data_IF_802849339038
#
_entry.id   IF_802849339038
#
_cell.length_a   1.000
_cell.length_b   1.000
_cell.length_c   1.000
_cell.angle_alpha   90.00
_cell.angle_beta   90.00
_cell.angle_gamma   90.00
#
_symmetry.space_group_name_H-M   'P 1'
#
loop_
_entity.id
_entity.type
_entity.pdbx_description
1 polymer ?
#
# COMPACT_ATOMS: atom_id res chain seq x y z
N UNK A 1 -2.85 3.08 9.22
CA UNK A 1 -3.85 3.75 9.00
C UNK A 1 -2.98 4.80 9.31
N UNK A 2 -3.51 6.08 9.17
CA UNK A 2 -3.43 7.45 8.80
C UNK A 2 -2.66 8.04 10.02
N UNK A 3 -2.76 7.44 11.08
CA UNK A 3 -1.04 7.34 12.29
C UNK A 3 0.00 7.04 11.61
N UNK A 4 0.16 6.08 11.12
CA UNK A 4 1.69 5.71 10.56
C UNK A 4 2.13 6.81 9.75
N UNK A 5 1.59 7.54 8.90
CA UNK A 5 2.01 8.29 7.81
C UNK A 5 2.82 9.56 8.47
N UNK A 6 4.31 9.17 8.46
CA UNK A 6 5.06 10.49 8.74
C UNK A 6 5.43 11.43 7.43
N UNK A 7 5.44 12.46 7.34
CA UNK A 7 6.38 13.40 6.33
C UNK A 7 7.90 13.72 6.55
N UNK A 8 8.54 13.28 6.25
CA UNK A 8 9.56 13.92 6.44
C UNK A 8 10.48 13.97 5.39
N UNK A 9 11.44 14.97 4.79
CA UNK A 9 11.65 15.29 3.81
C UNK A 9 11.09 15.32 1.95
N UNK A 10 9.76 15.43 2.44
CA UNK A 10 9.07 14.90 1.35
C UNK A 10 8.70 13.83 0.64
N UNK A 11 8.86 12.57 1.74
CA UNK A 11 8.52 11.39 1.65
C UNK A 11 7.73 11.22 3.09
N UNK A 12 6.93 10.11 2.84
CA UNK A 12 5.95 9.61 3.45
C UNK A 12 6.48 8.31 3.90
N UNK A 13 6.97 8.26 5.27
CA UNK A 13 7.26 6.77 6.09
C UNK A 13 5.97 6.28 6.28
N UNK A 14 5.92 4.92 6.28
CA UNK A 14 4.93 3.94 6.48
C UNK A 14 5.26 2.94 6.51
N UNK A 15 5.78 2.61 7.40
CA UNK A 15 6.65 1.62 7.90
C UNK A 15 5.54 0.35 8.28
N UNK A 16 4.64 0.51 9.30
CA UNK A 16 3.61 -0.70 9.45
C UNK A 16 2.62 -0.80 8.33
N UNK A 17 1.98 0.11 7.27
CA UNK A 17 1.45 -0.36 5.78
C UNK A 17 2.82 -1.16 5.13
N UNK A 18 4.00 -0.95 5.01
CA UNK A 18 4.88 -1.53 4.86
C UNK A 18 5.09 -3.24 4.93
N UNK A 19 5.13 -3.44 6.42
CA UNK A 19 4.81 -4.40 6.96
C UNK A 19 3.65 -5.50 6.53
N UNK A 20 2.53 -4.66 7.03
CA UNK A 20 1.21 -5.12 7.04
C UNK A 20 1.15 -5.95 5.10
N UNK A 21 0.83 -5.35 4.39
CA UNK A 21 0.89 -5.42 2.49
C UNK A 21 2.20 -6.77 2.50
N UNK A 22 3.30 -6.89 3.02
CA UNK A 22 4.58 -7.77 2.96
C UNK A 22 3.74 -9.09 3.55
N UNK A 23 3.45 -9.19 4.72
CA UNK A 23 3.06 -10.06 5.29
C UNK A 23 1.94 -10.81 4.83
N UNK A 24 0.63 -10.31 3.93
CA UNK A 24 -0.01 -10.36 3.34
C UNK A 24 -0.12 -10.62 2.16
N UNK A 25 1.16 -10.67 1.37
CA UNK A 25 1.32 -11.32 0.45
C UNK A 25 1.96 -12.84 0.27
N UNK A 26 2.81 -13.25 1.63
CA UNK A 26 3.87 -13.92 2.05
C UNK A 26 2.73 -14.61 2.05
N UNK A 27 1.62 -14.63 3.00
CA UNK A 27 0.51 -15.60 3.25
C UNK A 27 -0.61 -15.91 2.24
N UNK A 28 -0.43 -14.84 1.57
CA UNK A 28 -1.32 -15.44 -0.08
C UNK A 28 -0.67 -16.13 -0.93
N UNK A 29 1.08 -16.06 -1.14
CA UNK A 29 2.06 -16.86 -1.74
C UNK A 29 1.73 -18.38 -1.05
N UNK A 30 1.84 -18.34 0.69
CA UNK A 30 1.66 -19.50 1.14
C UNK A 30 0.51 -20.59 0.75
N UNK A 31 -0.84 -19.71 0.53
CA UNK A 31 -2.09 -20.66 0.59
C UNK A 31 -2.16 -21.29 -0.82
N UNK A 32 -1.59 -20.20 -2.07
CA UNK A 32 -1.13 -20.67 -3.28
C UNK A 32 -0.46 -21.79 -3.67
N UNK A 33 0.43 -21.96 -2.76
CA UNK A 33 1.37 -23.02 -2.79
C UNK A 33 0.34 -24.34 -2.40
N UNK A 34 -0.20 -24.11 -1.20
CA UNK A 34 -0.87 -25.06 -0.42
C UNK A 34 -2.38 -25.29 -0.96
N UNK A 35 -2.32 -25.12 -2.58
CA UNK A 35 -3.20 -25.18 -3.31
C UNK A 35 -4.25 -24.08 -3.68
N UNK A 36 -4.31 -23.29 -2.90
CA UNK A 36 -5.62 -22.12 -3.08
C UNK A 36 -5.67 -21.45 -4.85
N UNK A 37 -6.46 -21.20 -5.41
CA UNK A 37 -6.90 -21.16 -6.89
C UNK A 37 -6.30 -19.30 -6.68
N UNK A 38 -5.28 -19.28 -6.28
CA UNK A 38 -4.99 -17.63 -5.98
C UNK A 38 -4.38 -16.80 -7.61
N UNK A 39 -4.91 -16.25 -8.50
CA UNK A 39 -4.73 -15.42 -9.55
C UNK A 39 -4.21 -14.03 -9.57
N UNK A 40 -4.39 -13.73 -8.57
CA UNK A 40 -3.66 -11.81 -8.11
C UNK A 40 -3.56 -11.93 -7.16
N UNK A 41 -3.27 -10.56 -6.63
CA UNK A 41 -3.43 -9.56 -5.47
C UNK A 41 -3.46 -8.47 -6.00
N UNK A 42 -4.40 -7.26 -5.09
CA UNK A 42 -4.49 -5.77 -5.68
C UNK A 42 -4.58 -5.52 -3.68
N UNK A 43 -3.51 -4.50 -3.81
CA UNK A 43 -3.57 -3.50 -2.68
C UNK A 43 -4.96 -2.37 -2.51
N UNK A 44 -5.79 -2.35 -1.56
CA UNK A 44 -6.58 -1.28 -1.27
C UNK A 44 -5.71 -0.63 -0.64
N UNK A 45 -5.17 0.77 -1.03
CA UNK A 45 -5.69 1.21 -2.13
C UNK A 45 -5.03 2.02 -3.03
N UNK A 46 -4.62 2.67 -4.12
CA UNK A 46 -3.62 3.11 -4.63
C UNK A 46 -3.44 4.78 -4.44
N UNK A 47 -4.89 5.22 -3.72
CA UNK A 47 -4.64 6.64 -3.55
C UNK A 47 -5.55 6.73 -2.61
N UNK A 48 -5.07 7.62 -1.18
CA UNK A 48 -5.72 7.95 -0.04
C UNK A 48 -7.00 8.43 -0.86
N UNK A 49 -8.17 8.72 0.02
CA UNK A 49 -9.86 8.62 -0.57
C UNK A 49 -10.23 8.87 0.41
N UNK A 50 -11.98 8.96 0.33
CA UNK A 50 -13.30 9.12 0.48
C UNK A 50 -13.29 8.25 1.55
N UNK A 51 -12.92 7.46 2.60
CA UNK A 51 -13.18 5.75 3.64
C UNK A 51 -14.56 5.74 4.53
N UNK A 52 -15.92 6.42 3.53
CA UNK A 52 -17.20 5.98 4.01
C UNK A 52 -17.36 6.92 5.18
N UNK A 53 -17.80 5.99 6.10
CA UNK A 53 -18.10 6.70 7.78
C UNK A 53 -16.93 7.30 8.01
N UNK A 54 -16.03 6.99 7.74
CA UNK A 54 -14.54 7.79 8.41
C UNK A 54 -14.56 9.15 7.68
N UNK A 55 -14.87 9.47 6.22
CA UNK A 55 -14.56 10.13 5.42
C UNK A 55 -12.84 10.22 5.16
N UNK A 56 -12.37 11.66 5.21
CA UNK A 56 -10.77 11.24 4.91
C UNK A 56 -10.18 11.25 5.54
N UNK A 57 -10.72 11.13 6.78
CA UNK A 57 -9.33 11.12 8.56
C UNK A 57 -8.88 9.39 8.12
N UNK A 58 -9.07 8.51 7.56
CA UNK A 58 -8.48 7.26 7.24
C UNK A 58 -7.83 7.29 5.82
N UNK A 59 -6.37 6.64 5.94
CA UNK A 59 -5.41 7.18 4.92
C UNK A 59 -4.96 5.61 4.57
N UNK A 60 -5.79 4.97 3.46
CA UNK A 60 -5.54 3.89 2.89
C UNK A 60 -4.43 3.55 1.36
N UNK A 61 -4.37 4.70 1.08
CA UNK A 61 -3.10 4.69 -0.33
C UNK A 61 -1.91 4.30 0.19
N UNK A 62 -1.38 3.50 -0.63
CA UNK A 62 0.24 3.39 -1.03
C UNK A 62 0.67 4.80 -1.53
N UNK A 63 -0.12 5.59 -2.38
CA UNK A 63 0.06 7.03 -2.86
C UNK A 63 -0.74 8.04 -1.35
N UNK A 64 0.08 9.14 -1.03
CA UNK A 64 -0.56 10.37 -0.32
C UNK A 64 -1.48 11.08 -1.41
N UNK A 65 -2.17 11.47 -1.06
CA UNK A 65 -2.99 13.16 -1.02
C UNK A 65 -3.16 14.07 -0.37
N UNK A 66 -2.46 15.36 -0.58
CA UNK A 66 -3.67 16.42 -0.12
C UNK A 66 -4.06 16.94 -0.75
N UNK A 67 -5.54 16.88 -0.04
CA UNK A 67 -7.19 16.90 -0.28
C UNK A 67 -6.71 18.53 -0.87
N UNK A 68 -6.02 19.68 -0.11
CA UNK A 68 -5.88 20.55 -0.49
C UNK A 68 -5.79 21.17 -1.46
N UNK A 69 -4.22 20.73 -2.04
CA UNK A 69 -3.50 21.05 -3.24
C UNK A 69 -3.55 19.91 -4.53
N UNK A 70 -3.88 18.48 -3.83
CA UNK A 70 -4.38 17.64 -5.10
C UNK A 70 -2.94 17.20 -5.34
N UNK A 71 -1.99 17.51 -4.67
CA UNK A 71 -0.70 16.63 -4.87
C UNK A 71 -0.28 15.68 -4.62
N UNK A 72 0.19 14.52 -4.95
CA UNK A 72 0.56 13.05 -5.34
C UNK A 72 1.80 12.81 -4.33
N UNK A 73 1.79 12.08 -3.54
CA UNK A 73 3.48 11.75 -3.00
C UNK A 73 3.32 9.99 -2.79
N UNK A 74 3.93 9.95 -3.48
CA UNK A 74 4.26 8.05 -3.39
C UNK A 74 4.82 7.94 -2.36
N UNK A 75 4.24 6.84 -1.51
CA UNK A 75 4.50 6.09 0.26
C UNK A 75 5.78 5.59 0.43
N UNK A 76 6.48 5.14 1.09
CA UNK A 76 7.02 3.92 1.24
C UNK A 76 7.04 2.67 0.67
N UNK A 77 5.33 2.43 1.11
CA UNK A 77 4.81 1.60 0.79
C UNK A 77 4.64 1.29 -0.77
N UNK A 78 4.50 2.37 -1.69
CA UNK A 78 4.33 2.37 -2.92
C UNK A 78 5.59 2.12 -4.11
N UNK A 79 6.86 2.49 -3.22
CA UNK A 79 8.22 2.04 -4.03
C UNK A 79 8.47 0.23 -3.46
N UNK A 80 8.17 -0.33 -2.10
CA UNK A 80 8.28 -1.49 -2.09
C UNK A 80 7.08 -2.20 -2.64
N UNK A 81 6.27 -1.95 -3.04
CA UNK A 81 5.29 -2.79 -3.58
C UNK A 81 4.95 -2.99 -5.24
N UNK A 82 6.05 -1.64 -5.45
CA UNK A 82 6.64 -1.86 -6.88
C UNK A 82 7.71 -2.83 -6.90
N UNK A 83 8.60 -2.82 -6.35
CA UNK A 83 10.14 -3.68 -6.18
C UNK A 83 9.26 -5.38 -6.12
N UNK A 84 8.25 -5.31 -5.43
CA UNK A 84 7.47 -6.57 -5.55
C UNK A 84 7.14 -7.09 -6.52
N UNK A 85 6.23 -6.45 -7.57
CA UNK A 85 6.01 -6.38 -8.61
C UNK A 85 6.62 -6.82 -9.61
N UNK A 86 8.09 -5.46 -9.44
CA UNK A 86 8.83 -6.06 -10.82
C UNK A 86 9.83 -7.40 -10.60
N UNK A 87 10.42 -7.89 -9.09
CA UNK A 87 10.44 -9.19 -8.80
C UNK A 87 9.40 -10.33 -9.05
N UNK A 88 8.39 -10.11 -9.65
CA UNK A 88 7.40 -11.22 -10.41
C UNK A 88 7.90 -10.95 -11.79
N UNK A 89 8.15 -9.63 -12.18
CA UNK A 89 7.96 -9.75 -13.95
C UNK A 89 9.18 -10.36 -14.47
N UNK A 90 10.19 -10.56 -13.50
CA UNK A 90 11.89 -10.81 -14.25
C UNK A 90 11.85 -12.41 -14.10
N UNK A 91 11.15 -13.28 -13.79
CA UNK A 91 10.88 -14.47 -13.45
C UNK A 91 10.21 -15.26 -14.35
#
# INVERSE_FOLDING_TARGET
GSADDSLVNHQIHDAYRMDYIKRHIDTALAARKDGANLQGYTVWSMFDNFEWVFGYNRRFGIVYVDFKTQERIPKQSFYMYRDIIRSYRKK
#
